data_IF_303930294443
#
_entry.id   IF_303930294443
#
_cell.length_a   1.000
_cell.length_b   1.000
_cell.length_c   1.000
_cell.angle_alpha   90.00
_cell.angle_beta   90.00
_cell.angle_gamma   90.00
#
_symmetry.space_group_name_H-M   'P 1'
#
loop_
_entity.id
_entity.type
_entity.pdbx_description
1 polymer ?
#
# COMPACT_ATOMS: atom_id res chain seq x y z
N UNK A 1 -29.35 53.29 45.72
CA UNK A 1 -29.05 51.84 45.21
C UNK A 1 -28.67 51.55 43.87
N UNK A 2 -27.27 50.45 44.04
CA UNK A 2 -26.49 50.33 43.00
C UNK A 2 -26.26 48.96 42.70
N UNK A 3 -26.82 48.80 41.71
CA UNK A 3 -26.93 47.12 41.08
C UNK A 3 -25.60 46.59 40.82
N UNK A 4 -25.06 46.40 41.28
CA UNK A 4 -23.82 45.10 40.68
C UNK A 4 -23.75 44.11 39.61
N UNK A 5 -23.70 44.53 38.52
CA UNK A 5 -23.65 42.81 37.73
C UNK A 5 -22.43 42.30 37.62
N UNK A 6 -22.36 41.03 38.45
CA UNK A 6 -22.00 39.98 38.16
C UNK A 6 -21.43 39.25 37.03
N UNK A 7 -20.55 39.25 36.37
CA UNK A 7 -19.83 38.61 34.89
C UNK A 7 -19.41 37.42 35.09
N UNK A 8 -20.66 36.16 35.38
CA UNK A 8 -19.79 35.12 35.05
C UNK A 8 -18.70 34.62 34.49
N UNK A 9 -17.78 34.27 34.50
CA UNK A 9 -16.80 33.64 33.22
C UNK A 9 -16.56 32.44 32.77
N UNK A 10 -17.72 32.70 30.82
CA UNK A 10 -18.01 31.90 30.29
C UNK A 10 -16.26 30.54 30.80
N UNK A 11 -16.36 30.01 31.43
CA UNK A 11 -15.07 28.40 30.70
C UNK A 11 -15.59 28.19 28.91
N UNK A 12 -14.82 28.24 28.38
CA UNK A 12 -14.75 28.07 26.42
C UNK A 12 -13.79 26.69 26.83
N UNK A 13 -14.07 25.94 27.22
CA UNK A 13 -13.89 24.12 26.85
C UNK A 13 -13.63 23.93 25.27
N UNK A 14 -12.32 23.58 25.03
CA UNK A 14 -12.22 23.63 23.93
C UNK A 14 -12.11 22.08 23.87
N UNK A 15 -12.96 21.26 23.18
CA UNK A 15 -13.71 20.34 22.55
C UNK A 15 -11.82 19.85 21.98
N UNK A 16 -10.82 19.02 21.87
CA UNK A 16 -10.11 18.59 21.60
C UNK A 16 -10.93 17.47 20.37
N UNK A 17 -10.93 17.82 19.49
CA UNK A 17 -11.19 16.94 18.47
C UNK A 17 -10.43 15.67 18.96
N UNK A 18 -10.69 14.45 19.39
CA UNK A 18 -10.08 13.32 20.04
C UNK A 18 -9.45 13.04 18.01
N UNK A 19 -8.25 12.83 17.69
CA UNK A 19 -7.91 12.63 16.34
C UNK A 19 -8.03 10.99 15.92
N UNK A 20 -8.70 10.45 15.05
CA UNK A 20 -9.32 9.41 14.76
C UNK A 20 -8.23 8.06 14.90
N UNK A 21 -8.30 7.38 15.56
CA UNK A 21 -6.82 6.41 15.45
C UNK A 21 -6.64 6.03 13.91
N UNK A 22 -5.59 5.80 13.63
CA UNK A 22 -4.76 5.69 12.09
C UNK A 22 -5.49 4.18 11.53
N UNK A 23 -5.40 4.00 10.47
CA UNK A 23 -6.01 2.42 10.38
C UNK A 23 -5.40 2.42 8.87
N UNK A 24 -4.82 0.51 8.76
CA UNK A 24 -4.62 -0.17 7.29
C UNK A 24 -5.98 -0.89 6.69
N UNK A 25 -5.77 -0.59 5.56
CA UNK A 25 -7.02 -1.16 4.86
C UNK A 25 -6.52 -1.91 3.76
N UNK A 26 -6.13 -3.59 4.11
CA UNK A 26 -6.02 -3.92 2.74
C UNK A 26 -6.71 -4.44 1.38
N UNK A 27 -6.64 -3.20 0.43
CA UNK A 27 -7.55 -2.59 -0.37
C UNK A 27 -7.39 -4.11 -1.24
N UNK A 28 -6.39 -4.38 -1.40
CA UNK A 28 -6.13 -6.12 -2.41
C UNK A 28 -5.31 -7.08 -2.10
N UNK A 29 -5.45 -8.32 -2.21
CA UNK A 29 -4.49 -9.16 -1.82
C UNK A 29 -3.94 -10.12 -2.89
N UNK A 30 -4.62 -10.04 -3.76
CA UNK A 30 -4.13 -10.82 -4.84
C UNK A 30 -2.42 -10.39 -5.30
N UNK A 31 -1.96 -11.51 -5.65
CA UNK A 31 -0.32 -11.31 -6.68
C UNK A 31 -1.15 -11.56 -8.21
N UNK A 32 -0.05 -11.23 -8.75
CA UNK A 32 -0.15 -11.35 -10.21
C UNK A 32 -0.71 -10.10 -11.18
N UNK A 33 -0.30 -10.14 -12.31
CA UNK A 33 -1.01 -9.15 -13.00
C UNK A 33 -2.15 -9.46 -13.55
N UNK A 34 -2.71 -10.75 -13.60
CA UNK A 34 -4.02 -11.13 -14.34
C UNK A 34 -5.09 -10.69 -13.41
N UNK A 35 -6.17 -10.72 -13.77
CA UNK A 35 -7.54 -10.12 -12.40
C UNK A 35 -7.92 -11.95 -12.17
N UNK A 36 -8.16 -11.48 -10.82
CA UNK A 36 -8.41 -12.73 -9.75
C UNK A 36 -9.74 -12.53 -9.61
N UNK A 37 -10.72 -13.68 -9.37
CA UNK A 37 -11.91 -13.95 -9.07
C UNK A 37 -12.25 -13.28 -7.81
N UNK A 38 -11.22 -13.82 -7.13
CA UNK A 38 -11.63 -14.16 -5.78
C UNK A 38 -11.03 -12.74 -4.57
N UNK A 39 -10.14 -11.77 -5.27
CA UNK A 39 -9.31 -11.36 -4.70
C UNK A 39 -8.88 -9.97 -5.97
N UNK A 40 -8.88 -8.71 -4.94
CA UNK A 40 -8.78 -8.05 -6.31
C UNK A 40 -6.58 -7.30 -6.09
N UNK A 41 -6.81 -6.67 -7.08
CA UNK A 41 -5.28 -6.51 -7.41
C UNK A 41 -4.41 -5.66 -6.30
N UNK A 42 -3.29 -5.74 -5.80
CA UNK A 42 -2.36 -5.53 -4.88
C UNK A 42 -2.99 -3.71 -4.67
N UNK A 43 -3.65 -3.65 -3.65
CA UNK A 43 -3.27 -2.43 -3.01
C UNK A 43 -3.66 -1.96 -1.50
N UNK A 44 -2.83 -1.26 -0.62
CA UNK A 44 -3.28 -0.86 0.52
C UNK A 44 -3.67 0.61 0.81
N UNK A 45 -4.47 1.01 2.20
CA UNK A 45 -4.37 2.27 2.33
C UNK A 45 -4.14 2.75 3.54
N UNK A 46 -3.63 3.61 3.89
CA UNK A 46 -3.74 4.21 5.31
C UNK A 46 -4.40 5.38 5.48
N UNK A 47 -5.38 5.55 6.24
CA UNK A 47 -5.93 6.55 6.94
C UNK A 47 -5.47 7.02 8.17
N UNK A 48 -4.33 8.39 8.20
CA UNK A 48 -4.12 9.34 9.76
C UNK A 48 -4.86 10.43 9.76
N UNK A 49 -5.57 10.64 10.71
CA UNK A 49 -5.99 12.49 10.73
C UNK A 49 -7.17 12.45 9.72
N UNK A 50 -7.92 11.50 8.93
CA UNK A 50 -8.29 11.79 7.71
C UNK A 50 -7.96 12.26 6.39
N UNK A 51 -6.55 11.72 6.64
CA UNK A 51 -5.73 12.38 5.43
C UNK A 51 -5.39 10.71 4.73
N UNK A 52 -5.55 10.41 3.48
CA UNK A 52 -5.66 8.93 2.76
C UNK A 52 -4.23 8.95 2.03
N UNK A 53 -3.17 8.08 2.66
CA UNK A 53 -2.21 7.36 1.60
C UNK A 53 -2.10 6.47 1.26
N UNK A 54 -1.87 5.75 0.11
CA UNK A 54 -2.14 5.02 -0.84
C UNK A 54 -0.71 4.09 -1.07
N UNK A 55 -0.60 2.90 -0.79
CA UNK A 55 0.35 2.31 -1.75
C UNK A 55 -0.09 1.13 -2.73
N UNK A 56 0.90 0.95 -3.29
CA UNK A 56 0.43 0.25 -4.87
C UNK A 56 -1.16 1.11 -5.62
N UNK A 57 -1.40 0.72 -6.80
CA UNK A 57 -2.47 1.01 -7.89
C UNK A 57 -2.99 0.15 -8.21
N UNK A 58 -3.15 -1.40 -7.62
CA UNK A 58 -3.63 -2.38 -8.93
C UNK A 58 -5.35 -1.62 -9.21
N UNK A 59 -5.19 -2.85 -10.27
CA UNK A 59 -6.55 -2.64 -11.06
C UNK A 59 -8.16 -2.45 -10.23
N UNK A 60 -8.89 -1.62 -10.31
CA UNK A 60 -9.88 -1.90 -9.32
C UNK A 60 -9.53 -0.78 -8.20
N UNK A 61 -8.92 -0.52 -8.04
CA UNK A 61 -8.27 0.19 -6.97
C UNK A 61 -9.18 1.36 -6.44
N UNK A 62 -9.49 2.02 -7.06
CA UNK A 62 -10.91 3.18 -6.77
C UNK A 62 -12.33 2.36 -6.05
N UNK A 63 -12.40 1.57 -6.83
CA UNK A 63 -13.42 0.58 -6.23
C UNK A 63 -13.67 0.21 -5.22
N UNK A 64 -12.45 -0.39 -4.76
CA UNK A 64 -11.75 -0.80 -3.19
C UNK A 64 -11.52 0.07 -2.28
N UNK A 65 -11.26 1.27 -2.39
CA UNK A 65 -11.43 2.44 -1.88
C UNK A 65 -12.71 2.73 -1.29
N UNK A 66 -14.16 2.75 -2.75
CA UNK A 66 -14.97 2.86 -2.38
C UNK A 66 -16.19 2.15 -1.44
N UNK A 67 -15.47 0.76 -1.53
CA UNK A 67 -15.75 -0.12 -0.69
C UNK A 67 -15.39 -0.08 0.64
N UNK A 68 -14.36 0.15 0.84
CA UNK A 68 -13.63 0.64 2.34
C UNK A 68 -14.08 1.77 3.24
N UNK A 69 -15.27 2.63 2.23
CA UNK A 69 -15.39 4.16 2.67
C UNK A 69 -14.47 4.85 3.21
N UNK A 70 -13.33 4.81 2.29
CA UNK A 70 -12.18 5.48 2.49
C UNK A 70 -12.70 6.78 1.16
N UNK A 71 -11.91 8.30 1.98
CA UNK A 71 -12.86 9.23 1.42
C UNK A 71 -11.88 9.90 0.59
N UNK A 72 -12.37 9.88 -0.67
CA UNK A 72 -11.73 10.20 -2.28
C UNK A 72 -11.21 12.07 -2.18
N UNK A 73 -11.77 12.52 -1.18
CA UNK A 73 -11.16 14.06 -1.39
C UNK A 73 -10.22 14.01 -0.25
N UNK A 74 -9.76 13.21 0.23
CA UNK A 74 -8.55 13.67 1.34
C UNK A 74 -7.46 12.48 0.37
N UNK A 75 -7.64 11.86 -0.47
CA UNK A 75 -5.98 11.52 -1.01
C UNK A 75 -5.39 12.20 -1.15
N UNK A 76 -4.28 11.97 -0.38
CA UNK A 76 -2.93 12.90 -0.72
C UNK A 76 -1.70 12.36 -1.11
N UNK A 77 -1.40 11.34 -1.09
CA UNK A 77 0.03 10.79 -0.89
C UNK A 77 -0.63 8.91 -2.28
N UNK A 78 0.35 8.95 -3.12
CA UNK A 78 0.46 7.37 -3.17
C UNK A 78 2.18 6.90 -3.91
N UNK A 79 2.13 5.54 -2.99
CA UNK A 79 3.14 5.10 -3.12
C UNK A 79 3.40 3.96 -3.92
N UNK A 80 4.26 4.06 -4.81
CA UNK A 80 4.13 2.94 -5.80
C UNK A 80 5.69 2.13 -5.47
N UNK A 81 5.71 0.78 -5.27
CA UNK A 81 6.57 0.03 -5.16
C UNK A 81 7.90 -0.48 -5.72
N UNK A 82 6.86 -0.56 -7.31
CA UNK A 82 7.87 -0.70 -8.88
C UNK A 82 6.85 -0.95 -9.29
N UNK A 83 7.09 -0.81 -10.61
CA UNK A 83 6.61 -0.86 -12.25
C UNK A 83 5.89 -2.08 -12.89
N UNK A 84 5.00 -2.90 -12.13
CA UNK A 84 4.77 -4.28 -12.70
C UNK A 84 2.87 -3.31 -12.72
N UNK A 85 2.54 -3.97 -14.03
CA UNK A 85 0.95 -4.08 -14.45
C UNK A 85 -0.12 -4.34 -13.20
N UNK A 86 0.30 -4.86 -12.24
CA UNK A 86 -0.90 -5.39 -11.30
C UNK A 86 -0.44 -4.19 -9.99
N UNK A 87 0.28 -3.54 -9.61
CA UNK A 87 1.02 -2.48 -8.84
C UNK A 87 0.43 -1.09 -9.43
N UNK A 88 0.86 -0.88 -10.50
CA UNK A 88 0.37 0.33 -11.23
C UNK A 88 -0.46 0.64 -12.25
N UNK A 89 -1.34 -0.47 -12.82
CA UNK A 89 -2.56 -0.60 -13.66
C UNK A 89 -3.36 1.09 -13.31
N UNK A 90 -3.72 1.06 -12.61
CA UNK A 90 -4.43 2.54 -11.98
C UNK A 90 -3.76 3.66 -11.66
N UNK A 91 -2.87 4.16 -11.16
CA UNK A 91 -1.59 4.91 -10.91
C UNK A 91 -2.19 5.96 -11.38
N UNK A 92 -2.50 6.58 -12.49
CA UNK A 92 -3.42 7.65 -12.66
C UNK A 92 -4.66 7.57 -12.86
N UNK A 93 -5.27 6.35 -12.83
CA UNK A 93 -7.27 6.39 -12.76
C UNK A 93 -7.43 6.60 -11.14
N UNK A 94 -6.77 6.76 -10.02
CA UNK A 94 -7.01 6.79 -8.82
C UNK A 94 -7.21 8.56 -8.67
N UNK A 95 -5.81 9.18 -8.74
CA UNK A 95 -6.50 10.50 -9.06
C UNK A 95 -7.30 11.15 -9.56
N UNK A 96 -7.36 10.43 -11.18
CA UNK A 96 -8.26 11.35 -11.89
C UNK A 96 -9.61 10.86 -10.82
N UNK A 97 -9.95 9.80 -10.56
CA UNK A 97 -11.05 9.03 -9.14
C UNK A 97 -11.30 9.73 -8.55
N UNK A 98 -10.39 10.31 -7.67
CA UNK A 98 -10.44 11.33 -6.62
C UNK A 98 -10.74 12.81 -6.99
N UNK A 99 -10.21 13.32 -7.80
CA UNK A 99 -9.98 14.46 -8.53
C UNK A 99 -11.81 14.37 -8.81
N UNK A 100 -12.47 13.51 -9.80
CA UNK A 100 -14.01 13.46 -10.03
C UNK A 100 -14.97 13.61 -8.40
N UNK A 101 -14.27 12.61 -7.73
CA UNK A 101 -15.01 12.82 -6.51
C UNK A 101 -14.98 13.95 -5.80
N UNK A 102 -14.22 15.15 -6.13
CA UNK A 102 -14.05 16.26 -5.60
C UNK A 102 -12.67 16.72 -4.87
N UNK A 103 -11.51 16.37 -4.69
CA UNK A 103 -10.47 16.02 -4.97
C UNK A 103 -9.84 17.37 -5.15
N UNK A 104 -9.62 18.58 -4.74
CA UNK A 104 -9.07 19.57 -5.29
C UNK A 104 -7.98 20.24 -4.60
N UNK A 105 -7.13 19.26 -3.50
CA UNK A 105 -5.70 19.32 -3.44
C UNK A 105 -4.53 18.83 -4.11
N UNK A 106 -3.57 19.05 -3.98
CA UNK A 106 -2.35 18.06 -4.69
C UNK A 106 -2.43 16.89 -3.97
N UNK A 107 -2.24 16.16 -4.97
CA UNK A 107 -1.85 14.31 -4.74
C UNK A 107 -0.64 14.31 -5.31
N UNK A 108 0.49 13.49 -4.46
CA UNK A 108 1.75 13.40 -4.73
C UNK A 108 2.18 11.88 -5.16
N UNK A 109 2.53 11.79 -6.28
CA UNK A 109 2.77 10.25 -6.18
C UNK A 109 4.17 9.74 -5.94
N UNK A 110 4.49 9.36 -5.47
CA UNK A 110 6.02 8.39 -5.29
C UNK A 110 6.00 7.37 -5.50
N UNK A 111 7.52 7.16 -6.12
CA UNK A 111 7.88 6.06 -6.92
C UNK A 111 9.27 5.70 -7.61
N UNK A 112 9.36 4.68 -8.05
CA UNK A 112 10.54 4.46 -8.68
C UNK A 112 11.45 5.43 -10.17
N UNK A 113 12.16 4.92 -10.55
CA UNK A 113 12.78 5.56 -11.67
C UNK A 113 11.45 5.30 -12.86
N UNK A 114 11.37 6.09 -14.04
CA UNK A 114 10.03 5.90 -14.70
C UNK A 114 8.49 6.34 -14.60
N UNK A 115 8.06 6.55 -12.89
CA UNK A 115 6.69 6.83 -12.54
C UNK A 115 6.21 8.03 -13.40
N UNK A 116 7.31 9.20 -13.52
CA UNK A 116 7.05 10.45 -13.90
C UNK A 116 6.71 10.20 -15.67
N UNK A 117 7.08 10.00 -16.48
CA UNK A 117 7.04 8.79 -17.61
C UNK A 117 5.50 8.54 -17.15
N UNK A 118 5.34 7.25 -16.86
CA UNK A 118 3.76 6.16 -16.68
C UNK A 118 2.92 7.68 -16.16
N UNK A 119 2.78 8.67 -15.35
CA UNK A 119 2.09 9.94 -14.85
C UNK A 119 1.79 10.21 -16.07
N UNK A 120 3.04 11.08 -16.64
CA UNK A 120 2.66 11.94 -18.29
C UNK A 120 2.04 11.42 -19.32
N UNK A 121 1.81 10.12 -19.33
CA UNK A 121 1.73 9.52 -20.56
C UNK A 121 -0.22 9.05 -19.96
N UNK A 122 -0.48 9.09 -18.81
CA UNK A 122 -1.66 8.34 -17.81
C UNK A 122 -2.97 9.35 -18.56
N UNK A 123 -2.36 11.11 -17.77
CA UNK A 123 -2.27 12.29 -18.39
C UNK A 123 -2.88 12.17 -19.73
N UNK A 124 -1.95 12.26 -20.59
CA UNK A 124 -2.41 12.57 -22.19
C UNK A 124 -3.15 11.50 -22.01
N UNK A 125 -3.40 10.17 -21.72
CA UNK A 125 -4.71 9.25 -22.39
C UNK A 125 -6.04 9.88 -21.63
N UNK A 126 -5.91 10.43 -20.53
CA UNK A 126 -7.04 11.15 -20.34
C UNK A 126 -7.36 12.86 -20.41
N UNK A 127 -6.65 12.92 -21.08
CA UNK A 127 -6.32 14.28 -21.40
C UNK A 127 -8.06 15.12 -21.77
N UNK A 128 -8.93 14.36 -22.80
CA UNK A 128 -10.13 15.00 -22.96
C UNK A 128 -10.93 14.64 -22.04
N UNK A 129 -11.17 13.82 -20.87
CA UNK A 129 -12.22 14.13 -19.87
C UNK A 129 -11.57 14.97 -19.26
N UNK A 130 -10.36 14.97 -18.49
CA UNK A 130 -9.83 16.26 -17.92
C UNK A 130 -9.91 17.96 -18.39
N UNK A 131 -9.93 17.64 -19.75
CA UNK A 131 -9.91 19.45 -20.40
C UNK A 131 -11.62 19.71 -20.26
N UNK A 132 -12.55 18.75 -20.43
CA UNK A 132 -14.03 18.71 -20.95
C UNK A 132 -14.43 19.05 -19.05
N UNK A 133 -14.02 17.92 -18.35
CA UNK A 133 -14.42 18.63 -16.73
C UNK A 133 -14.33 19.93 -16.34
N UNK A 134 -12.89 20.13 -16.56
CA UNK A 134 -12.14 21.33 -16.67
C UNK A 134 -12.75 22.97 -16.85
N UNK A 135 -13.25 22.61 -17.81
CA UNK A 135 -13.99 23.85 -18.59
C UNK A 135 -15.75 23.75 -18.42
N UNK A 136 -16.37 22.59 -18.29
CA UNK A 136 -17.58 22.24 -17.98
C UNK A 136 -18.23 22.40 -16.61
N UNK A 137 -17.69 21.65 -15.79
CA UNK A 137 -17.62 21.71 -14.40
C UNK A 137 -16.68 22.88 -13.58
N UNK A 138 -16.46 23.30 -14.02
CA UNK A 138 -15.34 24.43 -13.45
C UNK A 138 -14.26 23.99 -12.30
N UNK A 139 -13.70 22.78 -12.74
CA UNK A 139 -12.65 22.14 -11.60
C UNK A 139 -11.45 22.62 -12.16
N UNK A 140 -10.70 22.62 -11.06
CA UNK A 140 -9.10 22.77 -11.09
C UNK A 140 -8.42 21.67 -11.91
N UNK A 141 -7.67 22.23 -12.63
CA UNK A 141 -6.93 21.25 -14.08
C UNK A 141 -6.14 20.14 -13.24
N UNK A 142 -6.74 18.95 -13.34
CA UNK A 142 -5.89 17.53 -12.45
C UNK A 142 -4.28 17.77 -12.99
N UNK A 143 -3.98 18.37 -13.87
CA UNK A 143 -2.34 18.14 -14.62
C UNK A 143 -1.58 19.41 -13.69
N UNK A 144 -2.49 20.31 -13.04
CA UNK A 144 -1.61 21.03 -11.64
C UNK A 144 -1.48 20.27 -10.64
N UNK A 145 -2.34 19.54 -9.78
CA UNK A 145 -2.93 18.86 -8.63
C UNK A 145 -1.95 17.65 -8.79
N UNK A 146 -1.80 17.00 -10.02
CA UNK A 146 -0.34 15.89 -9.16
C UNK A 146 0.63 16.33 -9.75
N UNK A 147 1.49 16.11 -8.51
CA UNK A 147 3.11 16.09 -8.36
C UNK A 147 3.55 14.60 -8.40
N UNK A 148 4.97 14.61 -8.65
CA UNK A 148 5.35 13.50 -9.05
C UNK A 148 7.19 13.42 -7.89
N UNK A 149 7.06 12.82 -7.02
CA UNK A 149 8.44 12.60 -6.56
C UNK A 149 8.95 11.38 -6.81
N UNK A 150 10.14 11.46 -7.78
CA UNK A 150 11.03 10.01 -8.05
C UNK A 150 12.07 9.47 -6.98
N UNK A 151 11.42 8.55 -6.73
CA UNK A 151 13.05 7.79 -5.60
C UNK A 151 13.64 7.18 -5.87
N UNK A 152 15.04 7.62 -5.77
CA UNK A 152 16.44 7.23 -6.13
C UNK A 152 16.96 6.67 -5.37
N UNK A 153 17.20 7.07 -3.85
CA UNK A 153 17.34 6.47 -2.90
C UNK A 153 16.95 5.80 -1.97
N UNK A 154 17.42 4.86 -1.16
CA UNK A 154 16.80 4.42 0.11
C UNK A 154 16.60 5.52 1.00
N UNK A 155 15.75 5.66 2.12
CA UNK A 155 15.85 6.76 3.21
C UNK A 155 14.25 7.51 2.98
N UNK A 156 14.16 8.68 3.85
CA UNK A 156 13.35 9.53 3.74
C UNK A 156 12.74 9.90 3.03
N UNK A 157 11.23 9.68 2.93
CA UNK A 157 10.60 9.93 1.20
C UNK A 157 9.36 10.84 1.60
N UNK A 158 8.88 11.13 2.71
CA UNK A 158 7.67 11.56 3.37
C UNK A 158 7.73 12.09 4.69
N UNK A 159 7.86 13.36 5.35
CA UNK A 159 7.48 14.05 6.39
C UNK A 159 6.49 14.67 6.32
N UNK A 160 5.48 14.65 6.58
CA UNK A 160 4.83 15.31 6.58
C UNK A 160 3.59 16.11 8.17
N UNK A 161 4.23 15.64 9.14
CA UNK A 161 3.88 15.78 10.81
C UNK A 161 2.97 15.21 11.05
N UNK A 162 2.19 14.27 10.11
CA UNK A 162 1.06 13.02 10.46
C UNK A 162 2.06 11.88 10.32
N UNK A 163 2.86 11.34 9.31
CA UNK A 163 3.12 10.21 8.90
C UNK A 163 4.44 10.52 8.53
N UNK A 164 5.24 9.82 8.96
CA UNK A 164 7.42 10.06 8.21
C UNK A 164 7.00 8.19 7.81
N UNK A 165 7.26 8.69 6.47
CA UNK A 165 7.29 7.08 5.12
C UNK A 165 8.68 7.26 4.70
N UNK A 166 9.63 5.82 5.24
CA UNK A 166 11.09 5.27 4.79
C UNK A 166 10.48 4.52 3.63
N UNK A 167 11.35 4.86 2.61
CA UNK A 167 11.87 3.39 1.80
C UNK A 167 12.71 2.95 1.59
N UNK A 168 12.76 1.74 1.37
CA UNK A 168 14.39 0.62 1.45
C UNK A 168 14.22 -0.12 0.19
N UNK A 169 15.08 -0.34 -0.55
CA UNK A 169 15.05 -1.47 -1.77
C UNK A 169 15.03 -2.52 -1.51
N UNK A 170 14.17 -3.17 -2.10
CA UNK A 170 13.99 -4.73 -1.94
C UNK A 170 14.44 -5.74 -3.18
N UNK A 171 14.37 -6.86 -3.08
CA UNK A 171 14.72 -7.75 -4.09
C UNK A 171 13.79 -8.50 -5.12
N UNK A 172 13.46 -7.70 -6.21
CA UNK A 172 12.63 -8.14 -6.94
C UNK A 172 12.94 -8.16 -8.67
N UNK A 173 14.20 -9.52 -8.74
CA UNK A 173 14.71 -9.17 -9.89
C UNK A 173 13.57 -9.62 -11.25
N UNK A 174 13.92 -9.13 -12.74
CA UNK A 174 14.70 -8.32 -12.83
C UNK A 174 14.56 -6.59 -12.90
N UNK A 175 13.96 -6.35 -11.75
CA UNK A 175 13.01 -4.96 -11.43
C UNK A 175 14.47 -4.70 -10.35
N UNK A 176 15.15 -3.44 -10.57
CA UNK A 176 16.29 -3.07 -9.98
C UNK A 176 15.66 -2.09 -9.00
N UNK A 177 14.51 -1.19 -9.31
CA UNK A 177 14.18 -0.25 -8.72
C UNK A 177 12.86 -0.99 -7.75
N UNK A 178 12.99 -1.64 -7.33
CA UNK A 178 11.50 -1.71 -6.27
C UNK A 178 11.76 -1.48 -4.93
N UNK A 179 10.75 -1.07 -4.17
CA UNK A 179 10.80 -0.53 -3.08
C UNK A 179 9.49 -1.33 -2.03
N UNK A 180 10.30 -1.29 -0.67
CA UNK A 180 9.16 -1.51 0.48
C UNK A 180 8.86 -0.51 1.25
N UNK A 181 7.90 0.40 1.69
CA UNK A 181 8.13 1.57 2.75
C UNK A 181 7.41 1.12 3.88
N UNK A 182 8.02 2.32 4.98
CA UNK A 182 7.81 1.88 6.48
C UNK A 182 7.32 3.20 6.53
N UNK A 183 5.69 2.68 7.21
CA UNK A 183 5.02 4.38 7.97
C UNK A 183 5.26 4.20 9.19
N UNK A 184 5.50 5.39 9.81
CA UNK A 184 5.92 5.69 11.16
C UNK A 184 4.57 6.39 11.56
N UNK A 185 3.36 6.57 12.44
CA UNK A 185 2.82 7.39 13.28
C UNK A 185 2.47 7.34 14.54
N UNK A 186 1.95 8.18 15.39
CA UNK A 186 2.16 8.31 16.51
C UNK A 186 1.79 7.07 17.48
N UNK A 187 1.96 6.28 18.39
CA UNK A 187 1.77 5.12 18.68
C UNK A 187 1.66 3.72 17.67
N UNK A 188 2.33 3.93 16.22
CA UNK A 188 1.93 2.87 15.42
C UNK A 188 2.65 3.10 14.50
N UNK A 189 3.17 1.57 14.19
CA UNK A 189 4.11 1.48 12.50
C UNK A 189 3.61 0.49 11.71
N UNK A 190 3.91 0.74 10.64
CA UNK A 190 3.42 -0.31 9.22
C UNK A 190 4.68 -0.48 8.23
N UNK A 191 4.75 -1.66 8.18
CA UNK A 191 5.69 -1.75 7.00
C UNK A 191 4.96 -2.76 5.63
N UNK A 192 5.43 -2.42 4.57
CA UNK A 192 4.62 -2.72 3.38
C UNK A 192 5.91 -3.29 2.44
N UNK A 193 6.02 -4.86 2.33
CA UNK A 193 6.96 -5.21 1.84
C UNK A 193 7.19 -4.89 0.25
N UNK A 194 5.76 -4.77 -0.58
CA UNK A 194 6.24 -4.65 -2.23
C UNK A 194 6.09 -5.70 -2.71
N UNK A 195 6.51 -6.67 -3.84
CA UNK A 195 7.24 -7.71 -4.30
C UNK A 195 8.63 -7.62 -3.72
N UNK A 196 8.83 -9.10 -3.30
CA UNK A 196 10.18 -9.36 -2.95
C UNK A 196 10.79 -10.48 -2.79
N UNK A 197 11.75 -10.81 -3.40
CA UNK A 197 12.56 -12.60 -2.60
C UNK A 197 13.32 -11.86 -1.13
N UNK A 198 13.71 -13.42 -0.46
CA UNK A 198 14.26 -12.61 1.09
C UNK A 198 15.17 -11.35 0.78
N UNK A 199 15.08 -10.56 1.41
CA UNK A 199 15.65 -9.34 1.40
C UNK A 199 16.28 -8.66 2.81
N UNK A 200 17.69 -8.30 2.98
CA UNK A 200 17.95 -8.40 4.20
C UNK A 200 18.00 -6.80 4.62
N UNK A 201 17.35 -5.93 3.39
CA UNK A 201 17.13 -4.41 3.20
C UNK A 201 15.40 -3.83 3.90
N UNK A 202 14.82 -4.88 3.66
CA UNK A 202 13.30 -5.32 4.07
C UNK A 202 13.70 -5.78 5.72
N UNK A 203 14.16 -6.65 6.41
CA UNK A 203 14.48 -7.13 7.80
C UNK A 203 14.64 -5.47 8.25
N UNK A 204 16.01 -4.49 8.11
CA UNK A 204 16.77 -3.90 8.50
C UNK A 204 15.16 -2.75 8.35
N UNK A 205 14.36 -2.55 7.59
CA UNK A 205 13.34 -1.32 7.72
C UNK A 205 12.19 -1.90 8.74
N UNK A 206 11.72 -3.05 8.27
CA UNK A 206 11.02 -3.38 9.33
C UNK A 206 11.18 -3.52 10.95
N UNK A 207 12.77 -3.55 11.27
CA UNK A 207 12.81 -3.53 12.86
C UNK A 207 11.97 -2.78 14.10
N UNK A 208 11.62 -3.73 14.69
CA UNK A 208 10.44 -3.19 16.02
C UNK A 208 9.09 -2.49 15.08
N UNK A 209 8.59 -2.94 13.63
CA UNK A 209 7.54 -2.32 13.56
C UNK A 209 6.34 -3.32 14.31
N UNK A 210 5.20 -2.24 14.82
CA UNK A 210 3.98 -2.83 14.90
C UNK A 210 3.22 -3.79 13.82
N UNK A 211 2.88 -3.63 12.50
CA UNK A 211 2.71 -4.21 11.44
C UNK A 211 3.98 -4.82 10.64
N UNK A 212 3.97 -5.68 9.79
CA UNK A 212 4.59 -5.90 8.38
C UNK A 212 3.96 -6.64 7.73
N UNK A 213 3.19 -5.78 6.74
CA UNK A 213 2.41 -6.55 5.15
C UNK A 213 3.46 -7.04 4.58
N UNK A 214 3.48 -8.78 4.44
CA UNK A 214 4.16 -9.17 3.34
C UNK A 214 4.03 -9.86 2.59
N UNK A 215 4.06 -9.93 1.24
CA UNK A 215 3.69 -10.35 0.25
C UNK A 215 4.07 -12.46 0.60
N UNK A 216 3.72 -13.07 -0.23
CA UNK A 216 4.12 -14.49 0.05
C UNK A 216 3.33 -15.09 -1.16
N UNK A 217 4.66 -16.10 -1.68
CA UNK A 217 4.56 -17.26 -2.37
C UNK A 217 3.88 -18.35 -1.97
N UNK A 218 2.85 -18.80 -2.04
CA UNK A 218 2.20 -20.34 -1.19
C UNK A 218 2.38 -21.92 -1.93
N UNK A 219 3.76 -21.89 -2.59
CA UNK A 219 4.41 -22.84 -3.67
C UNK A 219 5.95 -23.14 -3.87
N UNK A 220 6.01 -24.00 -4.05
CA UNK A 220 7.49 -24.42 -4.09
C UNK A 220 7.83 -24.03 -5.54
N UNK A 221 8.95 -24.63 -5.88
CA UNK A 221 9.90 -24.23 -7.08
C UNK A 221 8.94 -25.46 -8.17
N UNK A 222 8.53 -26.73 -7.80
CA UNK A 222 8.19 -27.78 -8.56
C UNK A 222 6.67 -27.29 -8.29
N UNK A 223 6.13 -27.05 -7.31
CA UNK A 223 4.82 -26.59 -7.47
C UNK A 223 4.00 -25.44 -8.75
N UNK A 224 4.85 -24.32 -8.27
CA UNK A 224 5.18 -23.33 -9.51
C UNK A 224 4.80 -23.43 -11.01
N UNK A 225 6.10 -24.71 -11.61
CA UNK A 225 6.04 -25.10 -12.44
C UNK A 225 4.82 -26.14 -12.67
N UNK A 226 4.17 -26.81 -12.20
CA UNK A 226 2.90 -27.61 -12.25
C UNK A 226 1.65 -26.45 -12.28
N UNK A 227 1.43 -26.15 -11.71
CA UNK A 227 0.55 -24.72 -11.82
C UNK A 227 0.60 -23.66 -12.88
N UNK A 228 1.90 -23.37 -13.43
CA UNK A 228 2.09 -22.83 -14.55
C UNK A 228 2.20 -23.65 -15.79
N UNK A 229 1.86 -25.11 -16.18
CA UNK A 229 1.83 -26.49 -16.80
C UNK A 229 3.12 -25.89 -17.60
N UNK A 230 4.54 -25.49 -16.92
CA UNK A 230 5.48 -25.69 -18.00
C UNK A 230 6.70 -26.35 -16.83
N UNK A 231 7.91 -26.26 -17.92
CA UNK A 231 8.97 -27.03 -17.43
C UNK A 231 9.76 -26.23 -15.68
N UNK A 232 10.64 -26.61 -15.39
CA UNK A 232 11.19 -25.66 -13.96
C UNK A 232 12.22 -24.67 -14.16
N UNK A 233 13.09 -24.87 -15.60
CA UNK A 233 13.54 -24.25 -15.93
C UNK A 233 13.20 -23.39 -17.23
N UNK A 234 11.68 -23.13 -17.47
CA UNK A 234 11.46 -22.24 -17.91
C UNK A 234 11.30 -20.81 -17.27
N UNK A 235 11.60 -19.58 -17.79
CA UNK A 235 11.91 -18.49 -17.19
C UNK A 235 10.76 -17.92 -16.52
N UNK A 236 9.60 -17.91 -17.06
CA UNK A 236 8.40 -17.57 -15.92
C UNK A 236 8.22 -18.63 -15.10
N UNK A 237 8.71 -19.71 -14.66
CA UNK A 237 8.74 -20.22 -13.14
C UNK A 237 9.73 -20.14 -12.82
N UNK A 238 11.13 -19.88 -13.56
CA UNK A 238 12.28 -19.09 -12.49
C UNK A 238 11.96 -17.59 -11.97
N UNK A 239 11.61 -16.98 -12.73
CA UNK A 239 10.91 -15.46 -12.56
C UNK A 239 10.22 -15.28 -11.05
N UNK A 240 8.80 -16.13 -11.27
CA UNK A 240 8.08 -15.98 -10.04
C UNK A 240 8.80 -16.63 -8.28
N UNK A 241 9.43 -17.90 -8.73
CA UNK A 241 10.73 -18.45 -7.64
C UNK A 241 11.42 -17.26 -6.92
N UNK A 242 12.12 -16.59 -8.12
CA UNK A 242 13.82 -15.84 -7.46
C UNK A 242 13.12 -14.64 -7.26
N UNK A 243 11.96 -14.30 -7.26
CA UNK A 243 11.67 -12.56 -7.19
C UNK A 243 10.15 -12.99 -6.26
N UNK A 244 9.92 -13.70 -5.44
CA UNK A 244 8.77 -13.70 -4.53
C UNK A 244 9.31 -14.15 -3.35
N UNK A 245 9.07 -13.99 -2.17
CA UNK A 245 9.07 -15.10 -0.50
C UNK A 245 8.56 -15.82 -0.41
N UNK A 246 8.91 -17.20 -0.49
CA UNK A 246 8.34 -18.51 0.12
C UNK A 246 7.40 -18.34 1.63
N UNK A 247 6.31 -18.81 1.58
CA UNK A 247 5.90 -18.84 2.72
C UNK A 247 6.63 -20.07 3.74
N UNK A 248 8.07 -20.26 3.52
CA UNK A 248 8.78 -21.00 4.13
C UNK A 248 9.57 -20.10 5.06
N UNK A 249 10.08 -18.72 4.18
CA UNK A 249 10.86 -17.64 4.93
C UNK A 249 10.07 -16.89 5.19
N UNK A 250 8.66 -16.22 5.14
CA UNK A 250 8.53 -15.04 5.63
C UNK A 250 8.29 -14.75 7.14
N UNK A 251 8.27 -16.38 7.81
CA UNK A 251 8.35 -16.15 9.27
C UNK A 251 9.79 -16.64 10.01
N UNK A 252 10.76 -16.24 9.23
CA UNK A 252 12.01 -16.03 9.28
C UNK A 252 12.34 -14.77 9.22
N UNK A 253 11.92 -14.07 8.04
CA UNK A 253 11.99 -12.82 8.23
C UNK A 253 11.47 -12.06 9.26
N UNK A 254 9.72 -11.78 9.30
CA UNK A 254 9.20 -11.67 10.55
C UNK A 254 10.24 -11.62 11.71
N UNK A 255 10.40 -12.65 12.50
CA UNK A 255 11.36 -12.89 13.88
C UNK A 255 12.24 -12.19 13.95
N UNK A 256 13.53 -11.93 12.44
CA UNK A 256 14.70 -11.05 12.27
C UNK A 256 14.33 -9.75 12.40
N UNK A 257 13.26 -9.30 11.63
CA UNK A 257 12.86 -7.94 12.09
C UNK A 257 12.42 -8.04 13.72
N UNK A 258 11.87 -8.23 13.99
CA UNK A 258 11.15 -8.09 15.66
C UNK A 258 9.55 -7.62 15.49
N UNK A 259 8.99 -8.03 14.33
CA UNK A 259 7.47 -7.51 14.18
C UNK A 259 6.60 -8.26 15.25
N UNK A 260 5.86 -7.27 15.46
CA UNK A 260 4.68 -7.82 16.38
C UNK A 260 3.64 -8.43 15.89
N UNK A 261 3.60 -7.94 14.46
CA UNK A 261 1.96 -8.64 13.37
C UNK A 261 2.54 -8.82 12.59
N UNK A 262 2.88 -10.04 11.64
CA UNK A 262 2.81 -10.43 10.00
C UNK A 262 1.89 -10.86 9.99
N UNK A 263 1.18 -9.63 8.52
CA UNK A 263 -0.20 -9.97 7.72
C UNK A 263 0.51 -9.93 6.18
N UNK A 264 -0.07 -11.70 5.68
CA UNK A 264 0.52 -12.08 4.31
C UNK A 264 -0.67 -11.44 3.54
N UNK A 265 -0.35 -10.85 2.71
CA UNK A 265 -0.96 -10.16 1.63
C UNK A 265 -0.15 -10.92 -0.19
N UNK A 266 -0.33 -10.31 -1.09
CA UNK A 266 -0.02 -10.58 -2.41
C UNK A 266 0.05 -11.78 -2.51
N UNK A 267 -0.95 -13.15 -2.11
CA UNK A 267 -0.88 -14.04 -2.49
C UNK A 267 -0.45 -14.48 -4.12
N UNK A 268 0.49 -15.69 -4.20
CA UNK A 268 0.96 -16.02 -5.72
C UNK A 268 0.98 -17.48 -5.29
N UNK A 269 0.05 -18.20 -6.34
CA UNK A 269 -0.57 -17.62 -7.35
C UNK A 269 -2.03 -16.91 -6.10
N UNK A 270 -2.90 -15.97 -7.33
CA UNK A 270 -3.88 -15.19 -6.20
C UNK A 270 -4.88 -15.72 -6.07
N UNK A 271 -5.47 -16.95 -7.30
CA UNK A 271 -6.65 -17.18 -6.92
C UNK A 271 -6.79 -18.41 -6.34
N UNK A 272 -5.34 -19.10 -5.77
CA UNK A 272 -5.31 -20.83 -5.04
C UNK A 272 -6.03 -20.59 -3.79
N UNK A 273 -6.86 -21.61 -3.14
CA UNK A 273 -7.21 -22.01 -2.04
C UNK A 273 -5.77 -21.52 -1.52
N UNK A 274 -5.54 -20.98 -0.18
CA UNK A 274 -4.65 -21.49 0.70
C UNK A 274 -5.06 -22.49 2.19
N UNK A 275 -4.16 -23.04 1.97
CA UNK A 275 -4.22 -24.15 3.26
C UNK A 275 -3.79 -23.39 4.46
N UNK A 276 -4.50 -22.87 5.22
CA UNK A 276 -4.30 -21.89 6.64
C UNK A 276 -3.08 -22.66 7.50
N UNK A 277 -3.63 -23.87 6.95
CA UNK A 277 -3.22 -24.91 8.99
C UNK A 277 -1.56 -25.01 7.92
N UNK A 278 -1.86 -25.40 7.07
CA UNK A 278 -0.03 -25.70 6.62
C UNK A 278 1.05 -24.53 6.50
N UNK A 279 0.89 -23.30 5.96
CA UNK A 279 1.02 -22.23 6.02
C UNK A 279 1.57 -21.82 7.52
N UNK A 280 0.44 -21.67 8.39
CA UNK A 280 0.86 -21.34 9.78
C UNK A 280 1.67 -21.90 10.24
N UNK A 281 1.51 -23.55 10.12
CA UNK A 281 2.43 -24.50 10.95
C UNK A 281 3.82 -24.33 10.47
N UNK A 282 4.05 -23.42 8.97
CA UNK A 282 5.32 -23.70 8.49
C UNK A 282 5.70 -22.03 9.32
N UNK A 283 5.45 -21.34 9.33
CA UNK A 283 5.83 -19.75 9.83
C UNK A 283 5.82 -20.23 11.10
N UNK A 284 5.17 -20.86 12.12
CA UNK A 284 5.26 -20.76 13.72
C UNK A 284 6.25 -21.57 13.93
N UNK A 285 6.98 -22.60 12.89
CA UNK A 285 9.08 -22.83 13.11
C UNK A 285 9.66 -21.89 13.34
N UNK A 286 9.36 -20.52 13.10
CA UNK A 286 10.73 -19.40 13.13
C UNK A 286 9.56 -18.26 13.80
N UNK A 287 8.42 -17.94 13.70
CA UNK A 287 8.07 -16.79 14.28
C UNK A 287 6.39 -16.84 15.68
N UNK A 288 6.67 -16.40 16.69
CA UNK A 288 5.81 -16.49 17.81
C UNK A 288 4.61 -15.55 17.92
N UNK A 289 4.40 -14.55 17.14
CA UNK A 289 4.27 -12.83 17.03
C UNK A 289 3.00 -13.26 16.45
N UNK A 290 1.97 -12.27 16.17
CA UNK A 290 0.56 -12.33 15.34
C UNK A 290 1.19 -12.78 14.24
N UNK A 291 -0.21 -13.82 13.83
CA UNK A 291 0.31 -14.14 11.70
C UNK A 291 -1.20 -13.82 11.49
N UNK A 292 -1.49 -12.91 10.39
CA UNK A 292 -3.16 -12.56 9.79
C UNK A 292 -3.08 -12.91 8.50
N UNK A 293 -3.94 -13.57 8.68
CA UNK A 293 -4.14 -14.07 6.71
C UNK A 293 -4.82 -12.74 6.11
N UNK A 294 -4.27 -11.67 5.10
CA UNK A 294 -4.63 -11.01 4.73
C UNK A 294 -6.06 -10.86 3.95
N UNK A 295 -7.03 -10.05 3.83
CA UNK A 295 -8.03 -10.02 2.79
C UNK A 295 -8.90 -8.76 2.36
N UNK A 296 -9.28 -8.84 0.96
CA UNK A 296 -9.70 -7.46 0.67
C UNK A 296 -10.25 -6.78 1.75
N UNK A 297 -10.21 -5.61 2.01
CA UNK A 297 -11.03 -4.79 2.69
C UNK A 297 -11.01 -5.31 3.99
N UNK A 298 -10.30 -5.40 4.27
CA UNK A 298 -9.40 -5.90 5.92
C UNK A 298 -9.36 -4.90 6.76
N UNK A 299 -9.51 -4.21 7.56
CA UNK A 299 -8.72 -3.39 8.53
C UNK A 299 -7.86 -3.46 9.70
N UNK A 300 -7.09 -2.94 9.95
CA UNK A 300 -6.06 -3.06 10.93
C UNK A 300 -6.12 -1.77 11.24
N UNK A 301 -5.75 -1.92 12.78
CA UNK A 301 -5.83 -0.85 13.93
C UNK A 301 -4.94 -0.81 15.39
N UNK A 302 -4.43 -0.02 15.35
CA UNK A 302 -3.40 -0.45 16.74
C UNK A 302 -3.93 -0.70 17.63
N UNK A 303 -3.91 -1.58 18.42
CA UNK A 303 -4.60 -2.57 19.52
C UNK A 303 -4.39 -1.95 20.83
#
# INVERSE_FOLDING_TARGET
>A
MRLGIRLLPFLLASLAAQAASPRLVLLGTAGGPTPKRTRAAPAQALEVDGTVYVVDCGNGVGRQMALAKLPFPELRHVFLTHQHSDHDADLVTLPLLAWAAGNEGEVILHGPRGIRRAVRSGLRAHAFDIETRTKDEGRPDLRKLLQVHTIKEEGLVLDDGHVRVTAARVQHPPIEDAFAYRFDMPGWSVVISGDTAPSESLVRLAQGADVLVHEVLLADAAEVARWLEKPPEHPLVQHVVRSHTSYHDVGRIAREAGVNTLVLSHFVPGDAPVDRDAVLGEIRKSFDGKVVFGEDLMVLTPD
#
